data_IF_378298640161
#
_entry.id   IF_378298640161
#
_cell.length_a   1.000
_cell.length_b   1.000
_cell.length_c   1.000
_cell.angle_alpha   90.00
_cell.angle_beta   90.00
_cell.angle_gamma   90.00
#
_symmetry.space_group_name_H-M   'P 1'
#
loop_
_entity.id
_entity.type
_entity.pdbx_description
1 polymer ?
#
# COMPACT_ATOMS: atom_id res chain seq x y z
N UNK A 1 -14.89 -5.44 -9.42
CA UNK A 1 -13.38 -6.20 -8.83
C UNK A 1 -13.60 -7.70 -8.79
N UNK A 2 -12.41 -8.34 -9.36
CA UNK A 2 -12.86 -9.43 -9.99
C UNK A 2 -12.10 -9.81 -8.69
N UNK A 3 -12.64 -11.30 -7.85
CA UNK A 3 -11.45 -12.07 -7.08
C UNK A 3 -10.48 -12.20 -7.36
N UNK A 4 -9.37 -12.27 -6.79
CA UNK A 4 -8.12 -12.13 -7.17
C UNK A 4 -7.91 -13.52 -7.49
N UNK A 5 -8.47 -14.27 -6.63
CA UNK A 5 -8.00 -16.07 -7.22
C UNK A 5 -8.73 -16.77 -8.12
N UNK A 6 -10.16 -16.29 -8.13
CA UNK A 6 -11.01 -16.93 -9.30
C UNK A 6 -12.05 -16.31 -10.63
N UNK A 7 -11.04 -15.07 -10.92
CA UNK A 7 -11.38 -14.05 -11.69
C UNK A 7 -12.91 -13.81 -11.73
N UNK A 8 -13.25 -14.06 -11.01
CA UNK A 8 -14.81 -13.33 -11.21
C UNK A 8 -16.07 -14.59 -11.27
N UNK A 9 -15.28 -16.03 -11.63
CA UNK A 9 -15.72 -17.27 -11.53
C UNK A 9 -16.77 -17.79 -10.49
N UNK A 10 -16.59 -17.04 -9.32
CA UNK A 10 -16.67 -18.09 -8.19
C UNK A 10 -16.09 -19.04 -7.20
N UNK A 11 -15.33 -19.14 -6.19
CA UNK A 11 -15.19 -19.89 -5.69
C UNK A 11 -15.20 -20.20 -3.97
N UNK A 12 -14.93 -21.30 -3.41
CA UNK A 12 -15.09 -21.37 -2.09
C UNK A 12 -14.60 -20.47 -1.38
N UNK A 13 -13.33 -20.10 -1.54
CA UNK A 13 -12.19 -19.06 -0.63
C UNK A 13 -13.42 -17.30 -1.16
N UNK A 14 -14.60 -17.00 -2.01
CA UNK A 14 -15.41 -16.36 -1.77
C UNK A 14 -16.88 -16.96 -1.73
N UNK A 15 -16.88 -17.99 -1.04
CA UNK A 15 -18.64 -18.44 -1.20
C UNK A 15 -19.44 -18.60 -2.58
N UNK A 16 -18.32 -18.55 -4.08
CA UNK A 16 -19.11 -18.64 -4.83
C UNK A 16 -19.30 -17.51 -5.23
N UNK A 17 -19.63 -15.90 -4.33
CA UNK A 17 -19.83 -15.17 -4.77
C UNK A 17 -19.13 -13.72 -5.78
N UNK A 18 -17.78 -14.78 -6.07
CA UNK A 18 -16.56 -13.69 -6.80
C UNK A 18 -16.16 -12.48 -6.07
N UNK A 19 -16.60 -12.03 -5.22
CA UNK A 19 -16.70 -10.89 -4.49
C UNK A 19 -16.18 -11.04 -2.78
N UNK A 20 -15.24 -10.40 -2.34
CA UNK A 20 -14.78 -10.72 -0.97
C UNK A 20 -15.52 -9.76 -0.07
N UNK A 21 -16.11 -9.99 1.12
CA UNK A 21 -16.57 -8.71 2.15
C UNK A 21 -15.45 -8.80 3.38
N UNK A 22 -15.03 -7.01 3.20
CA UNK A 22 -14.56 -6.70 4.47
C UNK A 22 -14.83 -6.37 5.61
N UNK A 23 -15.08 -7.19 6.54
CA UNK A 23 -15.84 -6.85 7.79
C UNK A 23 -14.50 -6.55 9.12
N UNK A 24 -13.35 -6.61 9.12
CA UNK A 24 -12.36 -6.51 9.82
C UNK A 24 -11.87 -4.76 9.50
N UNK A 25 -11.17 -3.74 10.38
CA UNK A 25 -10.66 -2.87 10.16
C UNK A 25 -9.61 -2.96 8.82
N UNK A 26 -9.63 -1.94 7.84
CA UNK A 26 -9.10 -2.50 6.39
C UNK A 26 -7.11 -2.06 7.33
N UNK A 27 -6.87 -1.13 8.08
CA UNK A 27 -5.46 -1.69 8.47
C UNK A 27 -5.12 -2.27 9.11
N UNK A 28 -5.71 -3.73 9.09
CA UNK A 28 -5.13 -4.99 9.51
C UNK A 28 -4.62 -5.88 8.37
N UNK A 29 -5.58 -5.46 7.36
CA UNK A 29 -5.52 -5.94 6.05
C UNK A 29 -4.24 -4.91 5.13
N UNK A 30 -3.76 -3.92 5.44
CA UNK A 30 -3.18 -3.37 4.53
C UNK A 30 -2.18 -2.48 5.48
N UNK A 31 -1.07 -3.44 5.90
CA UNK A 31 -0.46 -2.94 7.28
C UNK A 31 0.38 -1.71 6.43
N UNK A 32 1.07 -1.11 7.74
CA UNK A 32 2.55 0.12 7.35
C UNK A 32 3.53 -0.17 6.40
N UNK A 33 3.74 -1.66 6.23
CA UNK A 33 4.61 -2.09 5.43
C UNK A 33 3.92 -1.55 4.36
N UNK A 34 2.88 -2.07 3.60
CA UNK A 34 2.18 -1.94 2.42
C UNK A 34 2.18 -0.46 2.30
N UNK A 35 1.99 0.29 3.26
CA UNK A 35 1.64 1.69 3.05
C UNK A 35 3.10 2.09 2.05
N UNK A 36 4.57 1.89 2.89
CA UNK A 36 5.87 2.54 2.79
C UNK A 36 6.37 1.76 1.41
N UNK A 37 5.59 0.79 1.26
CA UNK A 37 5.83 0.07 -0.52
C UNK A 37 5.17 1.12 -1.33
N UNK A 38 3.84 1.39 -0.97
CA UNK A 38 3.92 2.57 -2.09
C UNK A 38 3.87 3.89 -2.06
N UNK A 39 4.65 4.17 -1.00
CA UNK A 39 5.55 5.43 -0.93
C UNK A 39 6.93 5.73 -1.58
N UNK A 40 7.17 4.32 -1.68
CA UNK A 40 8.91 4.32 -2.15
C UNK A 40 8.59 4.31 -4.09
N UNK A 41 7.64 3.21 -4.08
CA UNK A 41 6.61 3.47 -5.74
C UNK A 41 6.68 4.49 -6.03
N UNK A 42 6.10 5.36 -5.35
CA UNK A 42 5.43 6.97 -5.62
C UNK A 42 6.78 7.71 -5.53
N UNK A 43 7.39 7.39 -5.22
CA UNK A 43 9.27 8.02 -5.05
C UNK A 43 9.51 7.56 -5.92
N UNK A 44 10.09 6.59 -6.57
CA UNK A 44 10.73 5.73 -7.61
C UNK A 44 10.16 6.27 -9.16
N UNK A 45 8.90 6.80 -9.24
CA UNK A 45 8.15 7.46 -10.37
C UNK A 45 8.66 8.84 -10.60
N UNK A 46 8.78 9.40 -9.40
CA UNK A 46 9.45 10.42 -9.19
C UNK A 46 10.88 10.68 -9.66
N UNK A 47 11.36 9.54 -10.07
CA UNK A 47 13.02 9.63 -9.91
C UNK A 47 13.92 9.82 -8.49
N UNK A 48 12.94 9.18 -7.98
CA UNK A 48 13.38 9.51 -6.40
C UNK A 48 13.81 7.34 -5.76
N UNK A 49 14.50 6.56 -6.46
CA UNK A 49 14.85 5.54 -5.91
C UNK A 49 14.95 5.21 -4.44
N UNK A 50 14.14 4.26 -3.54
CA UNK A 50 14.52 3.97 -2.77
C UNK A 50 15.69 3.58 -2.44
N UNK A 51 16.95 4.19 -1.77
CA UNK A 51 18.53 3.56 -1.80
C UNK A 51 18.48 3.38 -0.44
N UNK A 52 18.46 2.09 0.30
CA UNK A 52 18.68 1.96 1.18
C UNK A 52 19.99 1.99 2.05
N UNK A 53 19.84 3.10 3.19
CA UNK A 53 21.10 3.15 3.57
C UNK A 53 21.48 4.67 3.26
N UNK A 54 21.55 5.63 3.96
CA UNK A 54 22.78 7.19 3.78
C UNK A 54 21.87 8.26 3.11
N UNK A 55 21.86 9.33 3.09
CA UNK A 55 21.21 10.60 3.00
C UNK A 55 19.78 10.75 2.68
N UNK A 56 18.89 9.51 1.93
CA UNK A 56 17.70 8.92 1.63
C UNK A 56 16.72 9.04 3.79
N UNK A 57 17.34 8.91 4.30
CA UNK A 57 16.00 8.35 5.68
C UNK A 57 16.52 10.38 6.02
N UNK A 58 17.60 10.86 5.95
CA UNK A 58 17.37 12.37 6.11
C UNK A 58 16.26 13.20 5.20
N UNK A 59 16.08 13.18 4.11
CA UNK A 59 15.34 13.66 3.40
C UNK A 59 13.94 13.23 3.70
N UNK A 60 13.28 11.88 4.02
CA UNK A 60 12.35 11.22 4.47
C UNK A 60 11.99 11.89 5.77
N UNK A 61 12.70 12.21 6.58
CA UNK A 61 12.14 13.39 7.58
C UNK A 61 11.54 14.33 7.55
N UNK A 62 12.10 15.39 6.25
CA UNK A 62 11.46 16.57 5.62
C UNK A 62 10.35 16.08 4.86
N UNK A 63 10.03 15.03 4.21
CA UNK A 63 8.71 14.91 3.77
C UNK A 63 7.89 14.23 4.73
N UNK A 64 8.37 13.81 5.88
CA UNK A 64 6.87 13.51 7.03
C UNK A 64 6.68 14.72 7.66
N UNK A 65 7.33 15.97 7.65
CA UNK A 65 7.42 16.87 8.70
C UNK A 65 6.59 17.72 7.57
N UNK A 66 6.78 17.51 6.54
CA UNK A 66 5.71 18.73 5.78
C UNK A 66 4.60 18.12 5.27
N UNK A 67 4.19 17.27 5.24
CA UNK A 67 3.25 16.31 5.00
C UNK A 67 2.08 16.29 6.48
N UNK A 68 2.63 16.63 7.80
CA UNK A 68 2.62 16.74 9.10
C UNK A 68 1.79 18.46 8.81
N UNK A 69 2.60 19.16 8.26
CA UNK A 69 2.38 20.86 8.75
C UNK A 69 1.39 21.07 7.27
N UNK A 70 1.61 20.75 5.95
CA UNK A 70 0.91 20.94 4.71
C UNK A 70 0.00 20.77 4.43
N UNK A 71 -0.85 20.10 5.21
CA UNK A 71 -2.41 19.66 5.03
C UNK A 71 -2.92 19.94 4.20
#
# INVERSE_FOLDING_TARGET
MECINCSGSGCDECEKKGTIEITCCPLELVTNDVWEILEFAELYEKGLPPIAGGSLDQAKSFIYACRFIFK
#
